data_IF_241999164266
#
_entry.id   IF_241999164266
#
_cell.length_a   1.000
_cell.length_b   1.000
_cell.length_c   1.000
_cell.angle_alpha   90.00
_cell.angle_beta   90.00
_cell.angle_gamma   90.00
#
_symmetry.space_group_name_H-M   'P 1'
#
loop_
_entity.id
_entity.type
_entity.pdbx_description
1 polymer ?
#
# COMPACT_ATOMS: atom_id res chain seq x y z
N UNK A 1 -30.80 -27.96 -28.98
CA UNK A 1 -30.85 -26.35 -28.51
C UNK A 1 -30.27 -26.47 -26.94
N UNK A 2 -29.02 -25.45 -26.65
CA UNK A 2 -28.36 -25.16 -25.62
C UNK A 2 -29.84 -24.29 -24.45
N UNK A 3 -30.08 -24.76 -23.48
CA UNK A 3 -31.09 -23.62 -23.08
C UNK A 3 -29.79 -22.53 -22.43
N UNK A 4 -30.84 -21.07 -22.47
CA UNK A 4 -30.04 -20.54 -21.94
C UNK A 4 -29.93 -20.13 -20.53
N UNK A 5 -30.52 -20.99 -20.12
CA UNK A 5 -29.85 -20.95 -18.39
C UNK A 5 -28.20 -21.59 -18.47
N UNK A 6 -28.01 -22.22 -19.54
CA UNK A 6 -26.64 -23.15 -19.58
C UNK A 6 -25.38 -22.16 -20.30
N UNK A 7 -25.93 -21.01 -20.99
CA UNK A 7 -24.90 -20.05 -21.61
C UNK A 7 -24.61 -18.78 -20.40
N UNK A 8 -25.78 -18.18 -20.08
CA UNK A 8 -26.07 -17.59 -18.44
C UNK A 8 -24.83 -18.13 -17.12
N UNK A 9 -25.09 -19.36 -17.32
CA UNK A 9 -23.85 -20.13 -16.02
C UNK A 9 -22.64 -20.00 -16.68
N UNK A 10 -22.46 -20.17 -18.37
CA UNK A 10 -20.88 -20.46 -19.00
C UNK A 10 -20.61 -18.75 -18.50
N UNK A 11 -21.50 -17.68 -18.87
CA UNK A 11 -20.99 -16.44 -19.19
C UNK A 11 -20.51 -15.88 -17.70
N UNK A 12 -21.35 -16.39 -16.69
CA UNK A 12 -20.95 -15.75 -15.30
C UNK A 12 -19.42 -16.56 -14.59
N UNK A 13 -19.71 -17.70 -15.38
CA UNK A 13 -18.31 -18.68 -14.89
C UNK A 13 -16.91 -18.14 -15.23
N UNK A 14 -17.13 -17.78 -16.78
CA UNK A 14 -16.16 -16.58 -17.84
C UNK A 14 -16.14 -15.86 -17.15
N UNK A 15 -16.97 -15.36 -16.53
CA UNK A 15 -16.62 -13.77 -15.75
C UNK A 15 -16.15 -13.78 -14.50
N UNK A 16 -16.21 -14.53 -13.76
CA UNK A 16 -15.75 -14.79 -12.35
C UNK A 16 -14.04 -15.86 -12.67
N UNK A 17 -13.74 -16.14 -14.24
CA UNK A 17 -12.61 -16.48 -14.05
C UNK A 17 -11.58 -15.13 -14.83
N UNK A 18 -11.90 -14.73 -15.74
CA UNK A 18 -11.70 -13.51 -16.15
C UNK A 18 -11.88 -12.19 -15.39
N UNK A 19 -12.67 -12.09 -14.75
CA UNK A 19 -12.85 -10.91 -13.28
C UNK A 19 -12.24 -11.49 -12.11
N UNK A 20 -11.98 -12.79 -11.44
CA UNK A 20 -11.68 -12.92 -10.68
C UNK A 20 -12.52 -12.65 -9.75
N UNK A 21 -14.07 -13.06 -10.42
CA UNK A 21 -14.85 -12.82 -9.33
C UNK A 21 -15.39 -14.07 -8.18
N UNK A 22 -14.34 -13.65 -7.06
CA UNK A 22 -14.75 -14.89 -6.02
C UNK A 22 -13.40 -15.34 -5.72
N UNK A 23 -12.57 -14.51 -5.89
CA UNK A 23 -11.14 -14.39 -5.18
C UNK A 23 -10.68 -13.31 -4.77
N UNK A 24 -11.40 -12.69 -4.14
CA UNK A 24 -10.85 -11.06 -4.03
C UNK A 24 -9.50 -10.97 -2.79
N UNK A 25 -8.99 -11.68 -3.18
CA UNK A 25 -7.48 -11.82 -3.14
C UNK A 25 -6.64 -10.80 -3.22
N UNK A 26 -6.89 -9.36 -2.92
CA UNK A 26 -6.20 -8.22 -3.62
C UNK A 26 -4.75 -8.64 -2.59
N UNK A 27 -3.28 -8.21 -2.78
CA UNK A 27 -2.50 -8.29 -2.56
C UNK A 27 -2.43 -7.01 -1.77
N UNK A 28 -2.13 -6.74 -0.94
CA UNK A 28 -2.28 -5.51 0.03
C UNK A 28 -0.45 -4.94 0.54
N UNK A 29 -0.06 -4.11 0.05
CA UNK A 29 1.27 -3.87 -0.15
C UNK A 29 1.34 -2.92 0.99
N UNK A 30 1.98 -3.00 2.25
CA UNK A 30 2.14 -1.78 2.73
C UNK A 30 3.62 -1.52 3.31
N UNK A 31 4.26 -0.46 3.19
CA UNK A 31 5.47 -0.12 3.22
C UNK A 31 5.86 1.39 4.30
N UNK A 32 6.60 1.15 5.45
CA UNK A 32 6.99 2.35 6.01
C UNK A 32 8.54 2.20 6.14
N UNK A 33 8.77 3.41 5.49
CA UNK A 33 10.28 3.99 5.95
C UNK A 33 10.38 4.92 6.97
N UNK A 34 11.23 4.65 7.29
CA UNK A 34 11.57 5.49 9.06
C UNK A 34 12.91 6.27 8.69
N UNK A 35 13.20 7.41 8.57
CA UNK A 35 14.25 8.04 8.34
C UNK A 35 15.18 8.82 9.31
N UNK A 36 16.20 9.13 9.25
CA UNK A 36 17.41 9.41 10.03
C UNK A 36 16.67 10.70 11.35
N UNK A 37 17.10 10.36 12.62
CA UNK A 37 17.10 11.90 13.83
C UNK A 37 17.25 13.27 13.01
N UNK A 38 16.23 13.96 12.48
CA UNK A 38 16.71 15.12 12.72
C UNK A 38 16.46 15.40 10.90
N UNK A 39 16.15 14.18 10.24
CA UNK A 39 16.31 14.64 8.83
C UNK A 39 14.11 14.61 8.60
N UNK A 40 13.71 15.43 7.26
CA UNK A 40 12.54 15.91 6.92
C UNK A 40 13.08 15.66 5.73
N UNK A 41 11.94 15.08 4.65
CA UNK A 41 11.91 14.84 3.48
C UNK A 41 11.78 16.01 2.24
N UNK A 42 11.15 17.04 3.09
CA UNK A 42 10.86 18.29 2.03
C UNK A 42 12.02 19.13 2.37
N UNK A 43 12.47 19.57 3.63
CA UNK A 43 13.55 19.76 3.92
C UNK A 43 14.65 19.76 3.12
N UNK A 44 15.11 18.41 2.77
CA UNK A 44 16.73 17.86 2.57
C UNK A 44 16.02 17.64 1.16
N UNK A 45 15.11 17.41 0.56
CA UNK A 45 15.16 18.04 -0.62
C UNK A 45 15.40 19.21 -1.56
N UNK A 46 15.12 20.84 -0.86
CA UNK A 46 15.37 21.83 -1.21
C UNK A 46 17.12 21.98 -0.97
N UNK A 47 17.87 21.05 -0.12
CA UNK A 47 19.00 21.48 0.32
C UNK A 47 19.52 20.21 -0.42
N UNK A 48 19.28 19.61 -1.24
CA UNK A 48 19.78 18.61 -2.42
C UNK A 48 20.58 17.35 -1.41
N UNK A 49 20.14 17.01 -0.20
CA UNK A 49 20.67 16.52 1.10
C UNK A 49 19.62 14.99 1.45
N UNK A 50 18.94 14.51 0.17
CA UNK A 50 18.43 13.83 0.88
C UNK A 50 19.04 11.74 1.17
N UNK A 51 18.09 11.41 1.98
CA UNK A 51 19.03 10.73 2.72
C UNK A 51 18.59 9.46 1.94
N UNK A 52 18.93 8.00 2.13
CA UNK A 52 19.05 7.23 1.33
C UNK A 52 17.48 6.29 1.81
N UNK A 53 17.16 6.58 2.70
CA UNK A 53 15.21 6.28 3.07
C UNK A 53 14.93 6.71 2.12
N UNK A 54 14.75 8.30 2.10
CA UNK A 54 14.20 9.41 1.28
C UNK A 54 14.04 9.17 0.10
N UNK A 55 15.52 8.75 -0.41
CA UNK A 55 15.51 7.72 -1.84
C UNK A 55 14.52 7.09 -2.27
N UNK A 56 14.70 6.07 -1.61
CA UNK A 56 13.89 4.43 -1.54
C UNK A 56 12.37 4.89 -1.20
N UNK A 57 11.99 5.57 -0.42
CA UNK A 57 10.67 6.13 -0.14
C UNK A 57 10.47 6.34 -1.95
N UNK A 58 10.86 7.70 -2.50
CA UNK A 58 10.63 8.30 -3.75
C UNK A 58 10.68 6.98 -4.79
N UNK A 59 11.70 6.40 -4.91
CA UNK A 59 11.54 5.17 -5.97
C UNK A 59 10.35 4.25 -5.89
N UNK A 60 9.59 3.89 -4.36
CA UNK A 60 8.71 3.06 -4.32
C UNK A 60 7.65 2.95 -4.90
N UNK A 61 6.84 1.81 -5.55
CA UNK A 61 5.10 2.02 -5.92
C UNK A 61 4.53 2.80 -5.30
N UNK A 62 4.00 4.01 -5.94
CA UNK A 62 3.08 4.56 -5.71
C UNK A 62 1.44 4.26 -5.48
N UNK A 63 0.37 4.92 -5.07
CA UNK A 63 -1.06 4.47 -5.36
C UNK A 63 -1.34 4.60 -6.74
N UNK A 64 -0.74 5.09 -7.44
CA UNK A 64 -0.70 5.36 -8.87
C UNK A 64 -0.42 3.90 -9.86
N UNK A 65 0.46 3.30 -9.30
CA UNK A 65 0.67 2.30 -9.99
C UNK A 65 -0.03 0.48 -9.32
N UNK A 66 -1.16 1.02 -8.61
CA UNK A 66 -2.23 0.30 -8.28
C UNK A 66 -2.80 -0.58 -9.46
N UNK A 67 -2.94 -1.90 -9.39
CA UNK A 67 -3.70 -2.72 -10.33
C UNK A 67 -5.00 -3.59 -9.83
N UNK A 68 -5.82 -4.16 -10.49
CA UNK A 68 -7.27 -4.56 -9.84
C UNK A 68 -6.83 -5.46 -8.96
N UNK A 69 -5.52 -5.80 -8.96
CA UNK A 69 -4.68 -7.13 -7.62
C UNK A 69 -4.44 -6.78 -6.58
N UNK A 70 -3.29 -5.24 -7.18
CA UNK A 70 -2.47 -4.93 -6.24
C UNK A 70 -2.95 -3.78 -5.46
N UNK A 71 -2.48 -3.46 -4.22
CA UNK A 71 -2.98 -2.11 -4.05
C UNK A 71 -1.50 -1.93 -2.95
N UNK A 72 -0.84 -0.84 -3.26
CA UNK A 72 0.49 -0.46 -2.23
C UNK A 72 0.12 0.70 -1.73
N UNK A 73 0.61 0.76 -0.29
CA UNK A 73 0.44 2.15 0.61
C UNK A 73 1.38 2.32 0.93
N UNK A 74 2.45 3.38 1.05
CA UNK A 74 3.65 4.16 1.75
C UNK A 74 3.39 5.05 2.72
N UNK A 75 4.72 4.66 3.65
CA UNK A 75 4.05 6.04 4.38
C UNK A 75 5.83 6.22 4.96
N UNK A 76 6.20 7.75 4.41
CA UNK A 76 7.15 8.25 5.28
C UNK A 76 6.86 8.90 6.79
N UNK A 77 8.67 8.16 7.21
CA UNK A 77 7.89 8.63 8.85
C UNK A 77 9.43 9.90 9.27
N UNK A 78 9.41 10.63 9.29
CA UNK A 78 10.39 11.80 10.07
C UNK A 78 10.72 11.86 11.38
N UNK A 79 11.79 11.13 12.11
CA UNK A 79 11.81 11.46 13.52
C UNK A 79 12.35 12.61 13.98
N UNK A 80 11.09 13.62 13.53
CA UNK A 80 12.06 14.87 14.54
C UNK A 80 12.20 15.06 16.23
N UNK A 81 13.48 15.12 16.28
CA UNK A 81 13.95 14.93 17.80
C UNK A 81 13.33 13.87 18.68
N UNK A 82 13.83 13.01 18.82
CA UNK A 82 13.31 12.13 19.76
C UNK A 82 12.25 12.70 20.85
N UNK A 83 10.86 12.50 20.58
CA UNK A 83 9.94 12.09 20.74
C UNK A 83 8.45 12.60 20.26
N UNK A 84 7.58 12.05 20.03
CA UNK A 84 7.18 11.17 20.45
C UNK A 84 7.13 9.33 19.96
N UNK A 85 7.85 8.82 20.05
CA UNK A 85 8.27 6.84 19.86
C UNK A 85 6.57 6.19 20.13
N UNK A 86 5.69 6.88 21.09
CA UNK A 86 4.48 6.17 21.43
C UNK A 86 3.37 6.65 20.62
N UNK A 87 3.04 7.92 20.03
CA UNK A 87 2.13 8.04 18.78
C UNK A 87 2.60 6.89 17.59
N UNK A 88 4.00 7.10 16.67
CA UNK A 88 3.95 6.09 15.74
C UNK A 88 3.61 4.22 15.88
N UNK A 89 4.04 3.96 17.22
CA UNK A 89 3.64 2.60 17.71
C UNK A 89 1.93 2.91 18.02
N UNK A 90 1.64 3.55 18.03
CA UNK A 90 -0.18 3.76 18.40
C UNK A 90 -0.83 3.53 17.32
N UNK A 91 -0.28 4.01 15.96
CA UNK A 91 -0.57 4.43 14.80
C UNK A 91 -0.38 3.03 14.20
N UNK A 92 0.96 2.52 14.68
CA UNK A 92 0.92 1.09 13.83
C UNK A 92 -0.03 0.12 14.69
N UNK A 93 -0.07 -0.17 16.05
CA UNK A 93 -1.03 -0.69 16.66
C UNK A 93 -2.25 -0.94 16.42
N UNK A 94 -2.63 0.36 16.22
CA UNK A 94 -4.28 0.53 15.80
C UNK A 94 -4.49 0.03 14.46
N UNK A 95 -3.60 0.51 13.36
CA UNK A 95 -3.50 -0.12 12.02
C UNK A 95 -3.80 -1.92 12.31
N UNK A 96 -2.90 -2.49 13.16
CA UNK A 96 -2.66 -3.86 12.96
C UNK A 96 -4.12 -4.15 13.74
N UNK A 97 -4.56 -3.59 14.88
CA UNK A 97 -5.71 -4.25 15.67
C UNK A 97 -6.51 -4.15 14.47
N UNK A 98 -7.25 -3.70 13.56
CA UNK A 98 -8.02 -3.58 12.66
C UNK A 98 -7.95 -4.36 11.86
N UNK A 99 -7.13 -4.88 11.88
CA UNK A 99 -6.87 -6.53 10.45
C UNK A 99 -6.59 -7.56 11.34
N UNK A 100 -6.58 -7.70 12.56
CA UNK A 100 -6.95 -9.14 13.10
C UNK A 100 -8.40 -9.34 13.37
#
# INVERSE_FOLDING_TARGET
MISESVISAAVRAQQSEDGKVGNCGRIWHVAFFFDGVGRNIDRDATDCRLSNIARLFRAYPDEQKNTGDTCNIINFISPEWALPTMTILSTIFTLLWILV
#
